data_IF_841252555056
#
_entry.id   IF_841252555056
#
_cell.length_a   1.000
_cell.length_b   1.000
_cell.length_c   1.000
_cell.angle_alpha   90.00
_cell.angle_beta   90.00
_cell.angle_gamma   90.00
#
_symmetry.space_group_name_H-M   'P 1'
#
loop_
_entity.id
_entity.type
_entity.pdbx_description
1 polymer ?
#
# COMPACT_ATOMS: atom_id res chain seq x y z
N UNK A 1 -5.45 -31.26 14.21
CA UNK A 1 -5.17 -30.46 15.11
C UNK A 1 -3.86 -29.85 14.79
N UNK A 2 -3.53 -28.67 13.82
CA UNK A 2 -3.93 -27.56 13.81
C UNK A 2 -2.43 -26.93 14.42
N UNK A 3 -1.50 -27.27 13.24
CA UNK A 3 -0.12 -26.12 13.02
C UNK A 3 0.63 -25.81 12.36
N UNK A 4 -0.16 -25.83 11.05
CA UNK A 4 0.46 -25.55 9.97
C UNK A 4 -0.22 -23.95 9.54
N UNK A 5 -1.46 -23.30 10.24
CA UNK A 5 -1.65 -22.06 10.27
C UNK A 5 -0.53 -20.91 10.70
N UNK A 6 0.15 -21.22 10.74
CA UNK A 6 1.27 -20.14 11.78
C UNK A 6 1.90 -18.79 10.30
N UNK A 7 1.94 -19.18 8.94
CA UNK A 7 2.21 -18.51 7.86
C UNK A 7 1.08 -17.77 7.21
N UNK A 8 0.63 -16.95 7.53
CA UNK A 8 -0.72 -16.05 7.20
C UNK A 8 -0.02 -15.32 6.22
N UNK A 9 0.16 -16.06 4.76
CA UNK A 9 -0.24 -15.25 3.37
C UNK A 9 -1.63 -15.25 3.98
N UNK A 10 -2.33 -14.52 4.14
CA UNK A 10 -3.28 -13.62 3.66
C UNK A 10 -2.82 -12.60 2.72
N UNK A 11 -2.60 -12.87 1.39
CA UNK A 11 -2.35 -12.44 0.02
C UNK A 11 -3.88 -10.96 0.28
N UNK A 12 -3.35 -10.22 1.23
CA UNK A 12 -3.93 -8.88 0.94
C UNK A 12 -3.34 -8.13 0.23
N UNK A 13 -4.08 -7.92 -1.12
CA UNK A 13 -3.41 -8.11 -2.21
C UNK A 13 -2.65 -6.29 -1.72
N UNK A 14 -1.50 -6.65 -1.43
CA UNK A 14 -0.59 -5.53 -0.80
C UNK A 14 -0.36 -4.28 -1.40
N UNK A 15 -1.65 -3.24 -1.26
CA UNK A 15 -1.79 -2.34 -2.07
C UNK A 15 -0.71 -1.48 -1.27
N UNK A 16 -0.75 0.18 -2.29
CA UNK A 16 0.53 1.07 -1.61
C UNK A 16 -0.03 1.71 -0.46
N UNK A 17 -1.57 1.53 -0.11
CA UNK A 17 -2.11 1.39 1.16
C UNK A 17 -1.64 1.41 2.32
N UNK A 18 -1.11 0.19 2.22
CA UNK A 18 -0.40 -0.86 3.17
C UNK A 18 1.12 -0.46 3.55
N UNK A 19 1.98 0.15 2.43
CA UNK A 19 3.35 0.58 2.66
C UNK A 19 3.80 1.35 3.70
N UNK A 20 5.17 1.74 3.92
CA UNK A 20 5.58 2.54 5.16
C UNK A 20 5.43 3.58 4.41
N UNK A 21 5.96 3.72 3.24
CA UNK A 21 6.21 4.85 2.31
C UNK A 21 5.15 5.36 1.69
N UNK A 22 3.61 4.85 2.15
CA UNK A 22 2.40 5.36 1.87
C UNK A 22 2.17 7.07 2.32
N UNK A 23 1.95 7.43 1.88
CA UNK A 23 1.30 8.92 2.83
C UNK A 23 -0.05 9.26 2.00
N UNK A 24 -1.16 8.68 2.93
CA UNK A 24 -2.48 8.91 2.58
C UNK A 24 -3.06 10.56 2.62
N UNK A 25 -3.67 11.21 0.98
CA UNK A 25 -4.20 12.33 1.53
C UNK A 25 -3.41 13.58 1.56
N UNK A 26 -1.90 13.42 1.21
CA UNK A 26 -1.04 14.14 0.96
C UNK A 26 -1.04 15.42 0.32
N UNK A 27 -2.29 14.95 -0.64
CA UNK A 27 -2.60 16.81 -1.35
C UNK A 27 -4.10 16.35 -1.60
N UNK A 28 -5.01 16.69 -0.81
CA UNK A 28 -6.33 16.84 -0.80
C UNK A 28 -7.06 17.75 -1.80
N UNK A 29 -8.22 16.95 -2.70
CA UNK A 29 -8.70 17.63 -3.47
C UNK A 29 -8.45 17.19 -4.94
N UNK A 30 -7.47 16.41 -4.59
CA UNK A 30 -6.80 16.47 -6.59
C UNK A 30 -7.31 14.74 -6.71
N UNK A 31 -7.03 14.53 -8.32
CA UNK A 31 -6.88 13.21 -8.88
C UNK A 31 -6.36 12.31 -8.13
N UNK A 32 -5.19 12.80 -7.44
CA UNK A 32 -4.15 11.74 -6.77
C UNK A 32 -3.82 12.30 -5.33
N UNK A 33 -4.66 11.86 -4.68
CA UNK A 33 -4.54 12.73 -3.39
C UNK A 33 -2.97 12.10 -2.67
N UNK A 34 -3.00 10.75 -2.89
CA UNK A 34 -1.85 9.71 -1.76
C UNK A 34 -0.77 9.82 -2.50
N UNK A 35 0.57 10.21 -1.30
CA UNK A 35 1.57 10.25 -1.76
C UNK A 35 2.29 9.06 -1.72
N UNK A 36 3.04 8.11 -2.58
CA UNK A 36 4.34 7.32 -2.04
C UNK A 36 5.44 8.44 -2.08
N UNK A 37 6.48 7.85 -1.07
CA UNK A 37 7.63 8.76 -0.70
C UNK A 37 8.81 7.84 -0.96
N UNK A 38 8.46 6.54 -1.55
CA UNK A 38 9.76 6.16 -2.04
C UNK A 38 10.37 6.73 -3.66
N UNK A 39 9.15 7.22 -4.51
CA UNK A 39 9.23 7.70 -5.77
C UNK A 39 8.77 8.57 -6.20
N UNK A 40 8.63 9.53 -4.79
CA UNK A 40 8.15 11.14 -4.77
C UNK A 40 6.93 11.40 -5.69
N UNK A 41 6.00 10.13 -6.08
CA UNK A 41 4.70 10.10 -6.89
C UNK A 41 3.72 10.41 -6.04
N UNK A 42 2.64 10.87 -6.86
CA UNK A 42 0.92 11.03 -6.38
C UNK A 42 0.36 9.83 -7.00
N UNK A 43 -0.17 9.37 -6.55
CA UNK A 43 -1.45 7.90 -6.78
C UNK A 43 -3.13 8.67 -6.67
N UNK A 44 -3.46 7.92 -7.40
CA UNK A 44 -5.05 8.42 -7.24
C UNK A 44 -5.38 6.92 -6.65
N UNK A 45 -6.71 7.13 -6.09
CA UNK A 45 -7.20 6.03 -5.50
C UNK A 45 -7.39 4.52 -5.74
N UNK A 46 -6.69 4.53 -7.15
CA UNK A 46 -7.06 3.21 -7.95
C UNK A 46 -5.99 2.85 -7.76
N UNK A 47 -4.89 3.52 -7.71
CA UNK A 47 -3.34 3.44 -8.21
C UNK A 47 -2.94 3.16 -6.88
N UNK A 48 -3.22 3.70 -5.83
CA UNK A 48 -3.29 3.03 -4.39
C UNK A 48 -3.51 1.83 -3.74
N UNK A 49 -4.74 1.10 -4.61
CA UNK A 49 -5.17 0.07 -4.25
C UNK A 49 -4.45 -1.27 -5.57
N UNK A 50 -3.52 -0.54 -6.56
CA UNK A 50 -2.97 -1.71 -7.35
C UNK A 50 -1.44 -2.62 -6.38
N UNK A 51 -1.14 -3.35 -7.03
CA UNK A 51 0.07 -4.02 -6.17
C UNK A 51 1.27 -3.62 -6.99
N UNK A 52 2.07 -2.51 -5.75
CA UNK A 52 3.01 -2.35 -5.89
C UNK A 52 4.32 -3.68 -5.83
N UNK A 53 5.73 -3.69 -6.86
CA UNK A 53 6.67 -4.42 -6.43
C UNK A 53 7.70 -4.14 -5.14
N UNK A 54 7.77 -2.74 -5.27
CA UNK A 54 8.46 -1.67 -4.00
C UNK A 54 7.70 -2.00 -2.78
N UNK A 55 6.96 -2.54 -2.49
CA UNK A 55 6.05 -2.52 -1.38
C UNK A 55 6.79 -3.27 -0.08
N UNK A 56 7.09 -2.35 0.83
CA UNK A 56 7.24 -3.12 2.32
C UNK A 56 6.42 -2.38 3.18
N UNK A 57 5.14 -3.75 3.95
CA UNK A 57 4.63 -3.60 4.75
C UNK A 57 5.31 -2.72 6.05
N UNK A 58 4.04 -1.46 6.93
CA UNK A 58 3.91 -0.62 7.73
C UNK A 58 4.65 -1.72 8.48
N UNK A 59 5.04 -1.84 9.93
CA UNK A 59 5.46 -2.51 11.06
C UNK A 59 4.20 -2.48 12.19
#
# INVERSE_FOLDING_TARGET
MEALRRAGALVVAAPCAGCVHFRPNAAPGTRAPHQCALIERYLSEAESRMLCPEHTPAA
#
